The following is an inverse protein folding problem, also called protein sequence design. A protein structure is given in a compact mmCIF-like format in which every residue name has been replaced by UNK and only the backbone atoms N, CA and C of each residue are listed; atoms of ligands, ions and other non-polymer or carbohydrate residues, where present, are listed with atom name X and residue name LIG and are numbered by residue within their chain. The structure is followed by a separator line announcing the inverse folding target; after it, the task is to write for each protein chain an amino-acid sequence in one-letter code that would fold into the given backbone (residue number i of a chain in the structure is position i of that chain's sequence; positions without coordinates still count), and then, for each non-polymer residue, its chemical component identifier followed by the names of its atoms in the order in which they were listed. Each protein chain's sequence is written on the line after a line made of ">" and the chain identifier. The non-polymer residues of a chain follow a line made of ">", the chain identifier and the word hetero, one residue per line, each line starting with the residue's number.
data_IF_755702142168
#
_entry.id   IF_755702142168
#
_cell.length_a   1.000
_cell.length_b   1.000
_cell.length_c   1.000
_cell.angle_alpha   90.00
_cell.angle_beta   90.00
_cell.angle_gamma   90.00
#
_symmetry.space_group_name_H-M   'P 1'
#
loop_
_entity.id
_entity.type
_entity.pdbx_description
1 polymer ?
#
# COMPACT_ATOMS: atom_id res chain seq x y z
N UNK A 1 13.56 31.69 -12.03
CA UNK A 1 14.95 30.58 -13.18
C UNK A 1 14.78 29.93 -14.21
N UNK A 2 15.03 30.22 -15.05
CA UNK A 2 14.95 30.10 -16.45
C UNK A 2 16.09 28.47 -16.70
N UNK A 3 15.51 27.55 -16.75
CA UNK A 3 16.07 26.48 -17.24
C UNK A 3 16.28 26.24 -18.79
N UNK A 4 17.28 26.82 -19.44
CA UNK A 4 17.44 26.60 -20.71
C UNK A 4 17.73 24.62 -21.40
N UNK A 5 16.50 24.51 -22.02
CA UNK A 5 16.99 23.25 -22.82
C UNK A 5 18.10 23.00 -24.30
N UNK A 6 19.56 22.80 -23.64
CA UNK A 6 19.81 22.93 -25.08
C UNK A 6 19.29 21.61 -25.96
N UNK A 7 19.30 21.73 -27.22
CA UNK A 7 18.80 20.97 -28.17
C UNK A 7 19.65 20.52 -28.79
N UNK A 8 20.24 18.76 -28.80
CA UNK A 8 21.00 18.28 -29.63
C UNK A 8 20.85 18.26 -31.19
N UNK A 9 21.92 18.89 -31.53
CA UNK A 9 21.95 18.58 -33.11
C UNK A 9 22.32 17.10 -33.59
N UNK A 10 21.21 16.64 -34.79
CA UNK A 10 21.64 15.78 -35.26
C UNK A 10 22.30 15.57 -36.43
N UNK A 11 23.19 14.37 -36.15
CA UNK A 11 24.05 14.27 -37.58
C UNK A 11 25.66 14.83 -37.71
N UNK A 12 26.64 13.94 -37.68
CA UNK A 12 28.23 13.83 -37.77
C UNK A 12 28.36 12.55 -38.49
N UNK A 13 28.12 12.42 -39.75
CA UNK A 13 28.49 11.04 -40.31
C UNK A 13 30.03 10.75 -40.38
N UNK A 14 30.94 9.63 -39.90
CA UNK A 14 31.82 9.04 -39.66
C UNK A 14 32.38 9.00 -41.11
N UNK A 15 33.35 9.62 -41.84
CA UNK A 15 34.08 9.28 -42.83
C UNK A 15 35.42 8.32 -42.36
N UNK A 16 35.33 7.14 -44.14
CA UNK A 16 36.38 5.93 -43.69
C UNK A 16 38.23 6.69 -43.89
N UNK A 17 38.75 6.64 -43.11
CA UNK A 17 39.96 7.12 -42.76
C UNK A 17 40.77 6.02 -43.91
N UNK A 18 41.19 6.46 -45.14
CA UNK A 18 41.95 5.29 -45.82
C UNK A 18 43.60 5.61 -45.23
N UNK A 19 43.78 4.70 -44.48
CA UNK A 19 45.31 4.74 -44.56
C UNK A 19 45.77 3.82 -45.15
N UNK A 20 46.80 4.12 -46.28
CA UNK A 20 48.03 3.47 -47.14
C UNK A 20 49.04 3.39 -46.13
N UNK A 21 49.04 2.31 -46.09
CA UNK A 21 50.21 1.40 -45.78
C UNK A 21 50.88 0.36 -46.55
N UNK A 22 52.18 1.08 -46.85
CA UNK A 22 53.30 0.24 -47.57
C UNK A 22 54.33 -0.57 -46.33
N UNK A 23 53.95 -1.99 -46.70
CA UNK A 23 55.41 -2.60 -46.72
C UNK A 23 55.71 -3.16 -45.00
N UNK A 24 55.66 -4.39 -45.11
CA UNK A 24 56.55 -5.67 -44.74
C UNK A 24 56.09 -6.18 -43.38
N UNK A 25 56.55 -7.38 -43.51
CA UNK A 25 56.65 -8.39 -42.45
C UNK A 25 55.81 -8.61 -41.24
N UNK A 26 55.07 -9.97 -41.53
CA UNK A 26 55.32 -11.27 -40.60
C UNK A 26 54.58 -10.98 -38.71
N UNK A 27 53.93 -10.51 -38.22
CA UNK A 27 53.57 -11.64 -37.15
C UNK A 27 52.16 -12.32 -37.21
N UNK A 28 51.99 -13.37 -36.61
CA UNK A 28 50.71 -13.68 -37.03
C UNK A 28 49.57 -13.51 -35.83
N UNK A 29 48.34 -13.06 -36.07
CA UNK A 29 47.45 -12.27 -35.21
C UNK A 29 47.06 -13.63 -33.85
N UNK A 30 47.56 -14.09 -32.83
CA UNK A 30 47.36 -14.97 -31.96
C UNK A 30 45.66 -14.50 -32.11
N UNK A 31 45.40 -15.60 -32.46
CA UNK A 31 43.64 -16.38 -31.79
C UNK A 31 43.36 -16.03 -30.35
N UNK A 32 43.06 -14.89 -30.18
CA UNK A 32 42.25 -14.61 -29.14
C UNK A 32 40.93 -15.54 -28.64
N UNK A 33 40.84 -16.61 -29.36
CA UNK A 33 39.44 -16.97 -28.85
C UNK A 33 39.30 -16.81 -27.73
N UNK A 34 38.10 -16.14 -27.64
CA UNK A 34 37.15 -15.71 -26.53
C UNK A 34 36.01 -16.61 -26.16
N UNK A 35 36.80 -17.74 -25.06
CA UNK A 35 36.51 -18.95 -24.55
C UNK A 35 35.06 -18.27 -24.24
N UNK A 36 33.73 -18.14 -24.91
CA UNK A 36 32.53 -18.24 -24.25
C UNK A 36 32.08 -19.40 -23.25
N UNK A 37 32.58 -18.56 -22.10
CA UNK A 37 31.77 -19.88 -20.78
C UNK A 37 30.43 -19.53 -20.73
N UNK A 38 30.10 -20.79 -21.40
CA UNK A 38 28.95 -21.02 -21.41
C UNK A 38 28.26 -21.49 -20.02
N UNK A 39 26.89 -21.25 -19.51
CA UNK A 39 26.36 -22.07 -18.05
C UNK A 39 26.62 -23.29 -18.42
N UNK A 40 26.39 -24.13 -17.26
CA UNK A 40 26.37 -25.71 -17.12
C UNK A 40 25.24 -25.31 -16.68
N UNK A 41 24.68 -26.79 -17.19
CA UNK A 41 22.84 -26.95 -17.08
C UNK A 41 22.82 -27.16 -15.08
N UNK A 42 23.66 -28.23 -14.62
CA UNK A 42 24.45 -28.12 -13.13
C UNK A 42 24.37 -26.74 -12.44
N UNK A 43 25.12 -25.84 -12.71
CA UNK A 43 25.09 -24.45 -12.31
C UNK A 43 23.76 -23.43 -12.24
N UNK A 44 22.74 -24.01 -13.30
CA UNK A 44 21.44 -23.27 -13.03
C UNK A 44 21.17 -23.92 -12.10
N UNK A 45 20.54 -25.52 -12.28
CA UNK A 45 20.26 -26.15 -11.21
C UNK A 45 20.50 -26.11 -9.67
N UNK A 46 21.87 -26.05 -9.40
CA UNK A 46 22.02 -25.36 -8.07
C UNK A 46 21.50 -23.80 -7.60
N UNK A 47 21.83 -23.00 -8.36
CA UNK A 47 21.20 -21.87 -8.49
C UNK A 47 19.65 -22.03 -7.94
N UNK A 48 19.17 -22.67 -8.75
CA UNK A 48 17.51 -22.30 -8.35
C UNK A 48 16.85 -23.33 -7.07
N UNK A 49 18.07 -24.71 -6.82
CA UNK A 49 17.45 -25.13 -5.62
C UNK A 49 18.28 -24.04 -4.35
N UNK A 50 19.07 -23.44 -4.16
CA UNK A 50 19.70 -22.63 -3.00
C UNK A 50 18.18 -21.44 -3.13
N UNK A 51 17.99 -20.91 -4.26
CA UNK A 51 16.86 -19.91 -4.07
C UNK A 51 15.75 -20.67 -3.38
N UNK A 52 15.44 -21.80 -4.07
CA UNK A 52 13.94 -22.18 -3.60
C UNK A 52 14.09 -22.85 -1.91
N UNK A 53 15.37 -22.92 -1.31
CA UNK A 53 15.34 -23.43 -0.07
C UNK A 53 15.43 -21.97 1.07
N UNK A 54 16.39 -20.72 -0.29
CA UNK A 54 15.93 -19.63 0.91
C UNK A 54 14.24 -18.76 0.72
N UNK A 55 13.92 -19.20 -0.47
CA UNK A 55 12.48 -18.91 -0.27
C UNK A 55 11.68 -19.40 0.56
N UNK A 56 11.14 -20.40 0.47
CA UNK A 56 10.71 -21.48 2.10
C UNK A 56 10.78 -21.13 3.04
N UNK A 57 12.41 -20.22 3.72
CA UNK A 57 12.13 -19.89 4.91
C UNK A 57 11.77 -18.41 5.28
N UNK A 58 11.80 -17.56 3.92
CA UNK A 58 11.09 -16.06 4.14
C UNK A 58 9.63 -16.07 4.00
N UNK A 59 9.03 -16.93 2.84
CA UNK A 59 7.33 -16.53 2.77
C UNK A 59 6.62 -16.72 4.28
N UNK A 60 6.83 -17.99 4.98
CA UNK A 60 5.72 -17.50 6.15
C UNK A 60 6.23 -16.79 6.94
N UNK A 61 7.35 -15.94 7.41
CA UNK A 61 7.36 -14.68 8.38
C UNK A 61 6.47 -13.55 7.50
N UNK A 62 6.37 -13.42 6.54
CA UNK A 62 5.80 -12.02 5.83
C UNK A 62 4.32 -12.13 6.15
N UNK A 63 3.25 -13.44 5.89
CA UNK A 63 2.50 -13.49 6.21
C UNK A 63 1.33 -13.02 7.55
N UNK A 64 2.19 -13.38 8.76
CA UNK A 64 1.92 -12.83 10.08
C UNK A 64 2.16 -11.20 10.12
N UNK A 65 2.46 -10.96 9.52
CA UNK A 65 3.28 -9.28 9.69
C UNK A 65 2.43 -8.00 8.85
N UNK A 66 1.36 -8.94 7.74
CA UNK A 66 0.85 -8.47 6.81
C UNK A 66 -0.30 -8.42 7.64
N UNK A 67 -0.98 -9.22 8.59
CA UNK A 67 -2.26 -9.42 9.03
C UNK A 67 -2.16 -8.23 10.41
N UNK A 68 -1.31 -8.66 11.52
CA UNK A 68 -0.41 -7.40 11.70
C UNK A 68 -0.91 -6.11 11.66
N UNK A 69 -0.49 -5.47 10.62
CA UNK A 69 -0.83 -4.28 10.25
C UNK A 69 -1.80 -3.67 9.57
N UNK A 70 -2.54 -4.53 9.14
CA UNK A 70 -3.86 -4.42 9.15
C UNK A 70 -5.19 -4.60 10.43
N UNK A 71 -5.06 -5.05 10.99
CA UNK A 71 -5.44 -4.97 12.42
C UNK A 71 -5.09 -3.36 13.28
N UNK A 72 -3.57 -2.77 13.03
CA UNK A 72 -3.04 -1.57 13.32
C UNK A 72 -4.07 -0.21 12.61
N UNK A 73 -4.04 -0.84 11.13
CA UNK A 73 -4.92 0.28 10.40
C UNK A 73 -6.08 0.51 10.99
N UNK A 74 -7.11 -0.49 11.02
CA UNK A 74 -8.25 -0.82 11.32
C UNK A 74 -8.28 0.18 12.77
N UNK A 75 -7.55 -0.24 14.17
CA UNK A 75 -7.03 0.47 15.30
C UNK A 75 -7.09 2.08 14.52
N UNK A 76 -6.66 2.35 13.72
CA UNK A 76 -6.18 4.15 13.52
C UNK A 76 -7.63 4.52 12.96
N UNK A 77 -8.17 3.63 12.10
CA UNK A 77 -9.68 4.37 11.64
C UNK A 77 -10.84 4.27 12.29
N UNK A 78 -10.80 3.11 13.22
CA UNK A 78 -11.63 3.39 14.46
C UNK A 78 -11.61 4.69 15.34
N UNK A 79 -10.02 5.05 15.91
CA UNK A 79 -9.89 5.73 16.26
C UNK A 79 -9.74 7.34 15.78
N UNK A 80 -10.14 7.59 14.04
CA UNK A 80 -10.60 8.80 13.56
C UNK A 80 -11.55 8.91 13.66
N UNK A 81 -12.62 8.11 13.24
CA UNK A 81 -13.62 7.95 13.10
C UNK A 81 -14.52 8.25 14.79
N UNK A 82 -14.14 8.00 15.56
CA UNK A 82 -14.02 8.18 16.88
C UNK A 82 -13.72 9.85 17.20
N UNK A 83 -13.03 10.40 17.06
CA UNK A 83 -12.89 11.83 17.34
C UNK A 83 -13.32 12.53 16.37
N UNK A 84 -14.22 11.83 15.20
CA UNK A 84 -15.37 12.93 14.37
C UNK A 84 -16.73 12.33 15.10
N UNK A 85 -17.05 11.51 15.75
CA UNK A 85 -17.94 11.40 16.37
C UNK A 85 -18.24 11.82 17.67
N UNK A 86 -16.92 11.90 18.66
CA UNK A 86 -16.77 13.07 19.54
C UNK A 86 -16.82 14.48 19.15
N UNK A 87 -16.74 14.66 17.98
CA UNK A 87 -16.70 16.00 18.02
C UNK A 87 -18.14 16.83 17.64
N UNK A 88 -18.64 15.71 16.64
CA UNK A 88 -20.34 16.08 16.25
C UNK A 88 -21.24 16.20 17.42
N UNK A 89 -20.34 15.29 18.68
CA UNK A 89 -21.53 14.99 19.57
C UNK A 89 -21.10 16.31 20.67
N UNK A 90 -20.22 16.88 20.72
CA UNK A 90 -19.78 18.37 21.28
C UNK A 90 -20.75 19.28 20.70
N UNK A 91 -20.31 19.67 19.23
CA UNK A 91 -21.51 21.11 18.45
C UNK A 91 -23.10 20.58 18.71
N UNK A 92 -23.10 19.19 18.73
CA UNK A 92 -24.76 19.06 18.62
C UNK A 92 -25.65 18.48 19.45
N UNK A 93 -24.82 18.12 20.88
CA UNK A 93 -25.20 17.21 21.73
C UNK A 93 -25.80 15.93 21.77
N UNK A 94 -26.03 14.95 20.76
CA UNK A 94 -26.01 13.97 20.41
C UNK A 94 -25.15 13.29 19.76
N UNK A 95 -25.38 11.68 19.39
CA UNK A 95 -24.19 10.98 18.49
C UNK A 95 -25.41 11.22 17.02
N UNK A 96 -24.60 11.20 16.39
CA UNK A 96 -25.18 10.89 14.69
C UNK A 96 -26.35 9.43 14.74
N UNK A 97 -27.24 9.41 13.92
CA UNK A 97 -27.94 8.12 13.78
C UNK A 97 -26.82 7.31 12.89
N UNK A 98 -26.15 7.61 12.18
CA UNK A 98 -25.46 6.60 11.25
C UNK A 98 -24.09 7.51 10.83
N UNK A 99 -23.05 7.15 10.61
CA UNK A 99 -21.51 7.78 10.02
C UNK A 99 -21.67 8.81 8.94
N UNK A 100 -22.91 8.82 8.05
CA UNK A 100 -23.04 9.53 7.00
C UNK A 100 -23.13 11.34 7.04
N UNK A 101 -23.70 10.95 8.96
CA UNK A 101 -23.97 12.72 9.27
C UNK A 101 -22.54 13.21 9.45
N UNK A 102 -21.47 12.40 9.79
CA UNK A 102 -20.11 12.84 9.60
C UNK A 102 -19.78 13.78 8.25
N UNK A 103 -20.12 13.32 7.44
CA UNK A 103 -19.77 13.35 6.11
C UNK A 103 -20.53 14.99 5.32
N UNK A 104 -22.03 14.17 5.43
CA UNK A 104 -23.15 15.29 4.85
C UNK A 104 -23.80 15.83 6.19
N UNK A 105 -24.30 17.31 6.23
CA UNK A 105 -25.38 17.39 7.25
C UNK A 105 -26.55 17.06 7.43
N UNK A 106 -27.05 16.49 8.55
CA UNK A 106 -28.41 15.80 8.31
C UNK A 106 -29.26 17.10 8.67
N UNK A 107 -30.65 16.96 8.04
CA UNK A 107 -31.94 17.70 8.56
C UNK A 107 -32.16 18.07 9.41
N UNK A 108 -32.27 19.43 10.04
CA UNK A 108 -32.98 20.06 11.14
C UNK A 108 -31.44 19.85 12.48
N UNK A 109 -30.08 20.13 11.94
CA UNK A 109 -28.92 20.44 12.31
C UNK A 109 -28.48 21.42 12.72
N UNK A 110 -28.84 22.51 13.37
CA UNK A 110 -28.57 24.01 12.86
C UNK A 110 -26.79 24.05 13.49
N UNK A 111 -26.31 23.72 14.17
CA UNK A 111 -25.04 23.46 14.80
C UNK A 111 -23.98 22.53 14.36
N UNK A 112 -24.41 21.90 13.22
CA UNK A 112 -23.16 20.95 12.37
C UNK A 112 -22.47 22.07 11.72
N UNK A 113 -21.05 21.72 12.02
CA UNK A 113 -19.89 22.07 11.95
C UNK A 113 -19.34 21.01 10.81
N UNK A 114 -19.75 20.23 10.27
CA UNK A 114 -18.71 19.67 9.29
C UNK A 114 -18.08 20.12 8.27
N UNK A 115 -17.74 19.00 7.07
CA UNK A 115 -17.42 17.52 7.17
C UNK A 115 -16.18 17.44 8.61
N UNK A 116 -17.08 16.25 9.50
CA UNK A 116 -16.00 16.08 10.33
C UNK A 116 -15.18 14.71 9.60
N UNK A 117 -15.36 13.93 8.54
CA UNK A 117 -14.58 13.65 8.27
C UNK A 117 -14.27 13.91 6.63
N UNK A 118 -13.50 13.52 5.73
CA UNK A 118 -12.49 13.80 5.12
C UNK A 118 -13.98 13.48 3.38
N UNK A 119 -14.74 14.47 3.53
CA UNK A 119 -16.12 14.33 2.45
C UNK A 119 -15.58 14.05 0.64
N UNK A 120 -14.69 14.40 0.44
CA UNK A 120 -13.67 13.81 -1.20
C UNK A 120 -13.65 12.25 -1.22
N UNK A 121 -13.21 11.90 0.12
CA UNK A 121 -12.85 10.29 0.30
C UNK A 121 -14.11 9.23 0.98
N UNK A 122 -15.00 10.11 1.17
CA UNK A 122 -15.95 9.01 1.81
C UNK A 122 -15.78 8.67 2.99
N UNK A 123 -17.07 7.87 3.61
CA UNK A 123 -16.35 6.85 4.56
C UNK A 123 -15.57 5.69 4.22
N UNK A 124 -14.30 5.80 5.42
CA UNK A 124 -13.53 4.93 5.24
C UNK A 124 -14.23 3.22 5.17
N UNK A 125 -12.94 2.30 4.47
CA UNK A 125 -13.29 0.95 4.57
C UNK A 125 -11.89 0.50 4.91
N UNK A 126 -12.35 -0.96 5.89
CA UNK A 126 -11.60 -1.31 6.56
C UNK A 126 -10.33 -2.30 5.28
N UNK A 127 -9.42 -2.87 6.17
CA UNK A 127 -7.87 -3.55 5.07
C UNK A 127 -9.04 -4.57 4.36
N UNK A 128 -9.94 -5.08 4.58
CA UNK A 128 -10.40 -6.25 4.03
C UNK A 128 -11.59 -5.90 3.15
N UNK A 129 -12.01 -4.13 3.09
CA UNK A 129 -12.60 -3.65 2.06
C UNK A 129 -14.49 -3.68 2.70
N UNK A 130 -14.57 -4.11 3.32
CA UNK A 130 -16.00 -4.00 4.23
C UNK A 130 -16.00 -2.50 5.38
N UNK A 131 -16.88 -2.13 4.97
CA UNK A 131 -17.61 -1.00 5.49
C UNK A 131 -17.38 -1.31 7.18
N UNK A 132 -17.03 -0.16 8.58
CA UNK A 132 -17.58 -0.01 9.47
C UNK A 132 -18.82 0.09 9.96
N UNK A 133 -19.19 -1.06 10.68
CA UNK A 133 -20.40 -0.76 11.36
C UNK A 133 -20.89 0.18 12.62
N UNK A 134 -21.74 0.71 12.62
CA UNK A 134 -22.10 1.90 13.70
C UNK A 134 -23.28 1.31 14.10
N UNK A 135 -23.09 1.12 15.62
CA UNK A 135 -24.66 1.39 15.97
C UNK A 135 -24.93 2.74 17.37
N UNK A 136 -26.07 3.17 17.82
CA UNK A 136 -25.97 4.14 18.57
C UNK A 136 -27.75 3.59 19.40
N UNK A 137 -28.03 3.44 20.41
CA UNK A 137 -27.44 2.99 21.25
C UNK A 137 -26.34 2.10 21.18
N UNK A 138 -24.95 1.84 21.74
CA UNK A 138 -24.43 0.88 21.46
C UNK A 138 -24.73 -0.48 22.21
N UNK A 139 -24.49 -1.61 21.51
CA UNK A 139 -25.11 -3.45 22.56
C UNK A 139 -23.84 -3.82 23.80
N UNK A 140 -22.33 -3.19 23.54
CA UNK A 140 -21.56 -2.97 23.88
C UNK A 140 -21.44 -1.85 25.09
N UNK A 141 -21.72 -0.79 24.63
CA UNK A 141 -21.13 0.47 24.99
C UNK A 141 -22.69 0.85 25.18
N UNK A 142 -23.87 0.50 25.99
CA UNK A 142 -25.26 1.05 26.36
C UNK A 142 -25.95 2.42 26.02
N UNK A 143 -24.53 3.08 26.97
CA UNK A 143 -24.65 4.58 27.06
C UNK A 143 -23.49 5.35 26.00
N UNK A 144 -23.28 5.07 25.15
CA UNK A 144 -22.32 5.47 24.28
C UNK A 144 -22.91 4.57 22.73
N UNK A 145 -21.89 4.25 21.72
CA UNK A 145 -21.92 3.84 20.74
C UNK A 145 -21.07 2.93 20.29
N UNK A 146 -20.92 1.76 19.24
CA UNK A 146 -20.37 0.50 18.95
C UNK A 146 -19.93 0.95 17.92
N UNK A 147 -18.42 1.02 17.91
CA UNK A 147 -18.24 0.92 16.21
C UNK A 147 -16.98 -0.25 15.50
N UNK A 148 -16.99 -0.52 15.12
CA UNK A 148 -16.14 -1.94 14.49
C UNK A 148 -16.10 -2.25 13.15
N UNK A 149 -15.49 -2.96 12.64
CA UNK A 149 -14.66 -3.30 11.42
C UNK A 149 -14.96 -5.20 11.95
N UNK A 150 -15.88 -6.15 10.98
CA UNK A 150 -16.27 -7.11 10.84
C UNK A 150 -15.11 -7.82 10.46
N UNK A 151 -13.93 -7.25 10.47
CA UNK A 151 -13.02 -8.37 10.34
C UNK A 151 -12.93 -9.05 8.47
N UNK A 152 -12.12 -9.51 8.54
CA UNK A 152 -11.47 -10.58 7.41
C UNK A 152 -12.92 -11.74 6.89
N UNK A 153 -13.47 -11.96 7.73
CA UNK A 153 -14.72 -13.37 7.74
C UNK A 153 -15.95 -12.52 7.21
N UNK A 154 -16.12 -10.87 6.95
CA UNK A 154 -17.46 -10.06 6.52
C UNK A 154 -17.96 -10.70 7.66
N UNK A 155 -18.44 -11.19 8.60
CA UNK A 155 -19.80 -11.58 9.26
C UNK A 155 -19.59 -10.75 10.87
N UNK A 156 -21.04 -9.88 10.84
CA UNK A 156 -21.08 -9.51 12.50
C UNK A 156 -20.77 -10.30 13.41
N UNK A 157 -20.58 -10.36 14.93
CA UNK A 157 -20.19 -10.96 16.05
C UNK A 157 -19.44 -11.94 15.92
N UNK A 158 -18.25 -12.27 15.17
CA UNK A 158 -17.51 -13.29 15.19
C UNK A 158 -16.20 -13.02 15.99
N UNK A 159 -15.53 -13.15 16.29
CA UNK A 159 -14.18 -13.63 17.20
C UNK A 159 -13.17 -12.41 16.38
N UNK A 160 -12.82 -12.23 15.57
CA UNK A 160 -12.45 -11.42 14.27
C UNK A 160 -12.99 -10.04 14.33
N UNK A 161 -14.33 -9.48 14.77
CA UNK A 161 -14.22 -8.27 14.69
C UNK A 161 -13.66 -7.75 15.59
N UNK A 162 -13.51 -5.91 15.10
CA UNK A 162 -12.47 -5.01 15.84
C UNK A 162 -13.14 -4.10 16.12
N UNK A 163 -13.39 -3.60 17.34
CA UNK A 163 -14.24 -2.85 18.01
C UNK A 163 -13.93 -1.71 18.82
N UNK A 164 -14.52 -0.71 19.33
CA UNK A 164 -14.19 0.50 20.45
C UNK A 164 -14.43 -0.36 21.72
N UNK A 165 -14.59 -1.53 21.81
CA UNK A 165 -14.84 -1.89 23.35
C UNK A 165 -13.60 -3.15 23.23
N UNK A 166 -13.32 -3.68 25.04
CA UNK A 166 -12.64 -4.51 24.91
C UNK A 166 -13.24 -5.58 25.15
N UNK A 167 -12.55 -6.65 23.62
CA UNK A 167 -13.21 -7.71 24.09
C UNK A 167 -11.89 -8.74 25.49
N UNK A 168 -13.20 -9.36 26.07
CA UNK A 168 -12.43 -9.93 27.33
C UNK A 168 -12.22 -11.45 26.84
#
# INVERSE_FOLDING_TARGET
>A
MKIKIQKLRRGERCEPLTIKTTGACGTRPSDRTCRRSGFTLVEMLLVITIIGILAALVIPKMVGRSEQARQAAVQADISAIKTALDAFEVDNGYYPKGLQELIQQPNNTPHWHGPYLDADKGLPQDPWGNKYVYYYPGKHNPNSYDLFSVGPDSKEGSQDDIGNWTSK
#
